data_IF_925797577449
#
_entry.id   IF_925797577449
#
_cell.length_a   1.000
_cell.length_b   1.000
_cell.length_c   1.000
_cell.angle_alpha   90.00
_cell.angle_beta   90.00
_cell.angle_gamma   90.00
#
_symmetry.space_group_name_H-M   'P 1'
#
loop_
_entity.id
_entity.type
_entity.pdbx_description
1 polymer ?
#
# COMPACT_ATOMS: atom_id res chain seq x y z
N UNK A 1 21.64 -13.74 -13.08
CA UNK A 1 21.61 -13.25 -11.64
C UNK A 1 20.09 -13.05 -11.44
N UNK A 2 19.42 -13.15 -10.11
CA UNK A 2 18.52 -13.34 -10.14
C UNK A 2 18.01 -11.98 -10.28
N UNK A 3 16.58 -11.50 -10.64
CA UNK A 3 16.19 -10.54 -10.89
C UNK A 3 15.98 -9.70 -9.38
N UNK A 4 16.68 -8.51 -8.89
CA UNK A 4 16.45 -7.92 -7.61
C UNK A 4 15.00 -7.69 -7.69
N UNK A 5 14.25 -7.96 -6.88
CA UNK A 5 13.30 -7.04 -6.65
C UNK A 5 13.13 -5.59 -6.41
N UNK A 6 11.99 -5.05 -7.20
CA UNK A 6 12.11 -3.24 -6.89
C UNK A 6 11.92 -3.40 -5.54
N UNK A 7 11.54 -4.15 -4.90
CA UNK A 7 11.24 -3.69 -3.18
C UNK A 7 12.70 -4.05 -2.03
N UNK A 8 13.98 -4.26 -3.12
CA UNK A 8 15.19 -4.63 -2.51
C UNK A 8 15.99 -3.28 -2.92
N UNK A 9 15.69 -2.94 -3.85
CA UNK A 9 16.50 -1.66 -4.42
C UNK A 9 16.92 -0.55 -3.68
N UNK A 10 18.03 -0.54 -3.24
CA UNK A 10 18.46 0.92 -2.18
C UNK A 10 18.87 2.42 -3.17
N UNK A 11 18.62 2.76 -3.85
CA UNK A 11 19.11 4.04 -4.66
C UNK A 11 17.62 3.61 -5.86
N UNK A 12 17.21 4.38 -6.20
CA UNK A 12 16.03 4.26 -7.01
C UNK A 12 15.12 5.92 -7.39
N UNK A 13 15.73 7.07 -7.17
CA UNK A 13 14.64 8.25 -7.03
C UNK A 13 14.29 8.29 -8.39
N UNK A 14 15.58 8.40 -9.00
CA UNK A 14 15.23 8.92 -10.77
C UNK A 14 14.07 7.71 -11.01
N UNK A 15 14.23 6.25 -10.80
CA UNK A 15 13.41 4.92 -11.60
C UNK A 15 12.33 5.21 -10.96
N UNK A 16 11.89 5.74 -9.99
CA UNK A 16 10.51 5.98 -8.70
C UNK A 16 9.98 6.92 -9.56
N UNK A 17 10.56 8.29 -10.10
CA UNK A 17 9.87 9.29 -11.04
C UNK A 17 9.76 9.09 -12.39
N UNK A 18 9.82 8.44 -12.47
CA UNK A 18 9.78 7.72 -14.10
C UNK A 18 8.67 6.59 -14.33
N UNK A 19 8.52 5.84 -13.08
CA UNK A 19 7.08 4.89 -13.31
C UNK A 19 6.11 6.12 -12.48
N UNK A 20 6.20 6.70 -11.83
CA UNK A 20 5.25 7.97 -10.79
C UNK A 20 4.68 8.67 -12.07
N UNK A 21 5.67 9.36 -13.06
CA UNK A 21 5.12 10.03 -14.50
C UNK A 21 4.60 9.30 -15.21
N UNK A 22 4.67 7.62 -15.24
CA UNK A 22 4.09 7.24 -16.31
C UNK A 22 2.79 7.03 -15.67
N UNK A 23 2.66 6.60 -14.14
CA UNK A 23 1.02 6.38 -13.54
C UNK A 23 0.18 7.17 -13.84
N UNK A 24 1.07 8.56 -13.66
CA UNK A 24 0.06 9.89 -13.60
C UNK A 24 -0.40 9.94 -15.03
N UNK A 25 0.19 10.17 -15.98
CA UNK A 25 0.15 9.92 -17.94
C UNK A 25 -0.98 9.24 -17.93
N UNK A 26 -1.22 7.74 -17.48
CA UNK A 26 -1.59 6.46 -17.83
C UNK A 26 -2.92 6.79 -17.02
N UNK A 27 -2.99 6.71 -15.89
CA UNK A 27 -3.93 6.48 -14.89
C UNK A 27 -4.87 8.11 -14.41
N UNK A 28 -3.94 9.10 -15.26
CA UNK A 28 -5.05 10.18 -14.29
C UNK A 28 -4.95 11.26 -15.49
N UNK A 29 -4.18 11.39 -16.63
CA UNK A 29 -4.14 11.93 -18.14
C UNK A 29 -4.90 10.97 -18.86
N UNK A 30 -5.47 9.60 -18.66
CA UNK A 30 -5.62 8.47 -19.85
C UNK A 30 -4.58 8.42 -21.27
N UNK A 31 -3.42 8.91 -20.98
CA UNK A 31 -2.78 8.31 -21.91
C UNK A 31 -1.40 7.70 -21.81
N UNK A 32 -1.08 6.70 -21.37
CA UNK A 32 0.31 6.22 -21.53
C UNK A 32 1.24 7.17 -21.98
N UNK A 33 2.38 7.07 -21.46
CA UNK A 33 3.61 8.31 -22.23
C UNK A 33 4.50 7.91 -22.85
N UNK A 34 4.97 8.88 -24.12
CA UNK A 34 6.48 8.32 -24.64
C UNK A 34 7.35 9.06 -23.62
N UNK A 35 8.65 8.82 -24.25
CA UNK A 35 9.99 8.89 -23.86
C UNK A 35 10.12 10.95 -23.80
N UNK A 36 9.63 11.38 -24.80
CA UNK A 36 9.84 12.86 -24.90
C UNK A 36 8.74 13.60 -23.87
N UNK A 37 7.30 12.82 -23.87
CA UNK A 37 6.48 13.13 -22.70
C UNK A 37 7.05 13.01 -20.82
N UNK A 38 7.97 12.04 -21.02
CA UNK A 38 8.38 12.18 -19.41
C UNK A 38 9.51 13.31 -19.21
N UNK A 39 10.03 13.40 -20.29
CA UNK A 39 11.27 14.60 -20.68
C UNK A 39 10.70 15.65 -20.31
N UNK A 40 9.85 16.28 -20.47
CA UNK A 40 8.46 17.40 -20.85
C UNK A 40 8.59 17.50 -18.81
N UNK A 41 7.98 16.20 -18.42
CA UNK A 41 7.33 16.35 -17.06
C UNK A 41 7.80 15.82 -16.19
N UNK A 42 9.40 15.56 -16.29
CA UNK A 42 10.47 15.26 -14.90
C UNK A 42 12.03 15.89 -15.13
N UNK A 43 12.45 16.36 -13.87
CA UNK A 43 13.79 16.95 -14.35
C UNK A 43 15.23 16.04 -14.23
N UNK A 44 14.80 15.40 -14.69
CA UNK A 44 15.82 14.24 -15.52
C UNK A 44 16.43 14.46 -16.80
N UNK A 45 17.75 13.70 -17.40
CA UNK A 45 18.07 13.62 -18.67
C UNK A 45 17.41 12.36 -19.32
N UNK A 46 17.35 12.91 -20.94
CA UNK A 46 17.30 12.24 -21.75
C UNK A 46 17.76 10.70 -21.61
N UNK A 47 18.97 10.98 -21.23
CA UNK A 47 19.92 9.55 -21.23
C UNK A 47 19.53 8.75 -19.99
N UNK A 48 18.64 9.44 -18.98
CA UNK A 48 18.58 8.70 -17.55
C UNK A 48 16.94 8.14 -17.66
N UNK A 49 16.23 8.68 -18.50
CA UNK A 49 14.59 8.11 -19.11
C UNK A 49 14.73 6.92 -19.80
N UNK A 50 15.60 7.20 -20.66
CA UNK A 50 16.10 6.03 -21.53
C UNK A 50 16.27 4.57 -21.00
N UNK A 51 17.24 5.19 -20.18
CA UNK A 51 18.13 3.77 -19.66
C UNK A 51 17.05 3.28 -18.34
N UNK A 52 16.41 4.07 -17.17
CA UNK A 52 15.41 3.50 -16.71
C UNK A 52 14.05 2.79 -17.11
N UNK A 53 13.52 3.58 -18.15
CA UNK A 53 12.44 2.86 -18.83
C UNK A 53 12.79 1.06 -19.45
N UNK A 54 14.19 1.53 -19.95
CA UNK A 54 14.52 -0.05 -20.51
C UNK A 54 14.60 -0.76 -18.69
N UNK A 55 15.27 -0.51 -18.39
CA UNK A 55 15.10 -1.53 -16.89
C UNK A 55 13.83 -1.60 -16.51
N UNK A 56 12.42 -0.92 -16.72
CA UNK A 56 11.58 -1.12 -16.05
C UNK A 56 10.47 -2.24 -16.91
N UNK A 57 11.10 -1.84 -18.32
CA UNK A 57 10.50 -2.94 -19.35
C UNK A 57 11.08 -4.78 -19.05
N UNK A 58 12.44 -4.02 -18.25
CA UNK A 58 13.44 -5.66 -17.74
C UNK A 58 12.68 -6.09 -16.71
N UNK A 59 11.80 -5.50 -16.02
CA UNK A 59 11.25 -6.07 -15.01
C UNK A 59 9.94 -6.43 -14.54
N UNK A 60 9.12 -6.18 -16.13
CA UNK A 60 7.89 -6.47 -16.71
C UNK A 60 6.48 -5.60 -15.79
N UNK A 61 6.93 -4.56 -15.27
CA UNK A 61 6.19 -3.68 -14.41
C UNK A 61 5.90 -2.60 -15.06
N UNK A 62 6.88 -2.62 -16.30
CA UNK A 62 6.09 -1.59 -17.40
C UNK A 62 6.31 -2.26 -19.13
N UNK A 63 5.38 -2.24 -19.81
CA UNK A 63 5.44 -2.70 -21.22
C UNK A 63 5.78 -1.30 -21.77
N UNK A 64 6.44 -1.48 -22.92
CA UNK A 64 6.69 -0.69 -24.19
C UNK A 64 5.36 -1.15 -25.38
N UNK A 65 4.78 -0.37 -26.08
CA UNK A 65 3.83 -0.58 -26.76
C UNK A 65 4.72 -0.40 -27.78
N UNK A 66 3.76 -0.58 -29.10
CA UNK A 66 4.37 -0.98 -30.59
C UNK A 66 4.65 0.92 -31.13
N UNK A 67 3.61 1.95 -30.79
CA UNK A 67 4.08 3.06 -30.57
C UNK A 67 4.33 3.92 -29.78
N UNK A 68 5.61 2.99 -29.31
CA UNK A 68 6.51 3.76 -28.30
C UNK A 68 6.44 4.45 -27.43
N UNK A 69 4.85 3.87 -26.65
CA UNK A 69 4.19 4.48 -25.16
C UNK A 69 4.92 3.45 -24.24
N UNK A 70 4.97 3.52 -23.02
CA UNK A 70 5.07 3.19 -21.93
C UNK A 70 3.80 2.90 -20.88
N UNK A 71 3.70 1.92 -20.30
CA UNK A 71 2.54 1.41 -19.78
C UNK A 71 2.74 0.75 -18.43
N UNK A 72 2.39 0.75 -17.57
CA UNK A 72 2.47 0.65 -16.09
C UNK A 72 1.41 -1.08 -16.35
N UNK A 73 1.58 -2.26 -16.24
CA UNK A 73 1.02 -3.42 -16.11
C UNK A 73 0.33 -3.43 -14.74
N UNK A 74 -1.08 -3.36 -14.62
CA UNK A 74 -1.82 -3.13 -13.58
C UNK A 74 -1.46 -4.24 -12.39
N UNK A 75 -1.89 -5.71 -13.11
CA UNK A 75 -1.40 -7.37 -12.58
C UNK A 75 -0.01 -7.06 -11.82
N UNK A 76 0.93 -6.72 -12.33
CA UNK A 76 2.09 -6.54 -11.68
C UNK A 76 2.81 -5.41 -10.82
N UNK A 77 1.74 -4.33 -10.96
CA UNK A 77 1.70 -3.24 -9.89
C UNK A 77 1.31 -3.56 -8.69
N UNK A 78 0.18 -4.62 -8.42
CA UNK A 78 -0.66 -4.88 -7.57
C UNK A 78 -0.45 -6.43 -6.83
N UNK A 79 1.30 -6.98 -7.86
CA UNK A 79 1.38 -8.44 -7.36
C UNK A 79 2.86 -7.76 -6.46
N UNK A 80 3.27 -6.73 -6.98
CA UNK A 80 4.66 -5.93 -6.40
C UNK A 80 3.80 -6.09 -4.97
N UNK A 81 2.56 -5.05 -4.64
CA UNK A 81 2.21 -4.43 -3.42
C UNK A 81 2.01 -5.51 -2.62
N UNK A 82 1.26 -6.73 -3.31
CA UNK A 82 0.69 -8.12 -2.07
C UNK A 82 2.24 -8.32 -1.89
N UNK A 83 3.43 -8.47 -2.88
CA UNK A 83 4.86 -9.26 -2.32
C UNK A 83 5.41 -7.97 -0.90
N UNK A 84 4.92 -6.98 -1.47
CA UNK A 84 5.50 -5.73 -0.06
C UNK A 84 4.65 -6.31 1.38
N UNK A 85 3.23 -6.23 0.77
CA UNK A 85 2.07 -6.88 2.29
C UNK A 85 2.77 -8.04 2.60
N UNK A 86 2.88 -8.76 2.06
CA UNK A 86 3.29 -10.53 2.87
C UNK A 86 3.99 -10.21 3.48
N UNK A 87 5.63 -9.83 3.15
CA UNK A 87 6.76 -9.36 4.04
C UNK A 87 6.59 -9.05 5.43
N UNK A 88 5.19 -8.34 5.45
CA UNK A 88 4.48 -7.50 6.33
C UNK A 88 3.54 -8.29 7.50
N UNK A 89 2.88 -9.38 6.76
CA UNK A 89 1.80 -10.15 7.55
C UNK A 89 2.49 -10.93 8.08
N UNK A 90 3.44 -10.71 8.98
CA UNK A 90 3.64 -11.67 10.12
C UNK A 90 2.86 -11.43 11.56
N UNK A 91 2.40 -12.27 12.47
CA UNK A 91 1.70 -12.50 13.68
C UNK A 91 3.04 -11.54 14.47
N UNK A 92 1.97 -10.87 15.48
CA UNK A 92 2.58 -10.18 16.08
C UNK A 92 2.82 -11.12 17.85
N UNK A 93 3.85 -10.32 18.18
CA UNK A 93 4.12 -11.59 19.52
C UNK A 93 3.00 -10.82 20.73
N UNK A 94 2.48 -11.59 21.95
CA UNK A 94 1.32 -11.03 22.52
C UNK A 94 2.28 -10.05 23.50
N UNK A 95 1.21 -9.00 23.80
CA UNK A 95 1.70 -7.86 24.19
C UNK A 95 0.39 -7.96 26.40
N UNK A 96 0.98 -7.80 27.07
CA UNK A 96 0.15 -8.26 28.21
C UNK A 96 -1.11 -7.00 28.30
N UNK A 97 -1.07 -6.00 27.97
CA UNK A 97 -1.59 -4.58 27.79
C UNK A 97 -2.66 -5.24 26.99
N UNK A 98 -2.45 -5.19 25.61
CA UNK A 98 -2.97 -5.64 24.39
C UNK A 98 -3.35 -7.48 23.87
N UNK A 99 -3.41 -7.83 25.08
CA UNK A 99 -3.69 -9.45 24.49
C UNK A 99 -4.75 -10.09 23.61
N UNK A 100 -5.84 -9.69 24.14
CA UNK A 100 -7.31 -9.25 23.55
C UNK A 100 -6.91 -8.96 21.89
N UNK A 101 -6.88 -7.49 22.13
CA UNK A 101 -6.72 -6.67 20.66
C UNK A 101 -5.39 -7.58 19.37
N UNK A 102 -4.21 -7.94 20.23
CA UNK A 102 -3.46 -8.17 19.37
C UNK A 102 -3.89 -9.96 18.51
N UNK A 103 -4.66 -11.02 19.94
CA UNK A 103 -5.28 -12.18 18.98
C UNK A 103 -6.28 -12.19 18.01
N UNK A 104 -7.33 -10.93 18.33
CA UNK A 104 -8.02 -10.74 17.11
C UNK A 104 -7.44 -9.78 16.07
N UNK A 105 -6.30 -9.15 15.90
CA UNK A 105 -5.61 -8.91 14.97
C UNK A 105 -4.98 -10.18 13.90
N UNK A 106 -4.48 -10.59 15.01
CA UNK A 106 -3.61 -11.88 14.21
C UNK A 106 -4.62 -13.15 14.17
N UNK A 107 -5.68 -12.93 13.85
CA UNK A 107 -6.96 -13.72 13.24
C UNK A 107 -7.10 -13.25 12.15
N UNK A 108 -7.36 -11.84 11.62
CA UNK A 108 -7.45 -10.86 10.57
C UNK A 108 -6.30 -11.33 9.85
N UNK A 109 -5.02 -11.23 10.04
CA UNK A 109 -3.23 -11.15 9.48
C UNK A 109 -3.21 -12.58 8.83
N UNK A 110 -4.20 -14.02 9.69
CA UNK A 110 -4.62 -15.28 9.09
C UNK A 110 -5.02 -15.54 8.22
N UNK A 111 -6.39 -14.60 8.06
CA UNK A 111 -7.34 -14.61 7.17
C UNK A 111 -6.66 -14.31 5.91
N UNK A 112 -6.39 -12.76 5.97
CA UNK A 112 -5.50 -11.91 5.25
C UNK A 112 -4.86 -12.84 4.48
N UNK A 113 -3.64 -13.21 4.91
CA UNK A 113 -2.79 -14.18 4.77
C UNK A 113 -3.07 -15.25 3.55
N UNK A 114 -4.15 -16.42 4.17
CA UNK A 114 -5.26 -17.30 3.22
C UNK A 114 -5.81 -16.58 1.63
N UNK A 115 -6.44 -15.17 1.67
CA UNK A 115 -6.93 -14.96 0.50
C UNK A 115 -6.32 -13.83 -0.23
N UNK A 116 -4.84 -13.52 0.23
CA UNK A 116 -4.08 -12.21 -0.45
C UNK A 116 -4.08 -12.50 -1.27
N UNK A 117 -3.87 -13.76 -2.36
CA UNK A 117 -3.96 -13.61 -3.71
C UNK A 117 -5.13 -12.93 -4.54
N UNK A 118 -6.15 -13.76 -3.83
CA UNK A 118 -7.92 -13.20 -4.46
C UNK A 118 -8.13 -11.70 -3.79
N UNK A 119 -7.99 -10.86 -2.88
CA UNK A 119 -7.99 -10.11 -3.18
C UNK A 119 -7.31 -8.58 -3.19
N UNK A 120 -6.14 -9.34 -4.32
CA UNK A 120 -5.17 -8.42 -4.81
C UNK A 120 -5.47 -8.56 -6.67
N UNK A 121 -6.20 -9.82 -6.85
CA UNK A 121 -6.41 -10.07 -7.92
C UNK A 121 -8.01 -9.20 -8.55
N UNK A 122 -7.31 -8.48 -9.81
CA UNK A 122 -8.59 -7.29 -10.29
C UNK A 122 -9.17 -5.99 -9.25
N UNK A 123 -8.17 -5.70 -8.45
CA UNK A 123 -8.38 -4.64 -7.50
C UNK A 123 -8.59 -3.24 -7.38
N UNK A 124 -9.52 -2.70 -8.16
CA UNK A 124 -9.45 -1.24 -8.61
C UNK A 124 -8.87 -0.63 -7.52
N UNK A 125 -10.01 -0.62 -6.66
CA UNK A 125 -9.51 -0.04 -5.07
C UNK A 125 -7.85 0.38 -4.82
N UNK A 126 -7.48 -1.21 -4.85
CA UNK A 126 -6.06 -1.17 -4.45
C UNK A 126 -5.31 -0.32 -5.35
N UNK A 127 -5.01 -1.01 -6.60
CA UNK A 127 -4.86 -0.17 -7.86
C UNK A 127 -4.83 1.71 -7.72
N UNK A 128 -6.32 1.99 -7.69
CA UNK A 128 -6.01 3.33 -6.94
C UNK A 128 -5.46 3.94 -6.28
N UNK A 129 -4.97 3.29 -4.76
CA UNK A 129 -4.43 3.75 -4.16
C UNK A 129 -2.67 3.76 -4.33
N UNK A 130 -2.04 2.50 -4.99
CA UNK A 130 -0.91 2.32 -5.12
C UNK A 130 -0.86 3.67 -6.62
N UNK A 131 -1.58 4.08 -7.14
CA UNK A 131 -1.50 4.95 -8.03
C UNK A 131 -1.36 5.92 -7.59
N UNK A 132 -2.16 6.47 -6.44
CA UNK A 132 -2.08 7.78 -5.62
C UNK A 132 -0.66 7.70 -5.00
N UNK A 133 -0.09 6.50 -4.40
CA UNK A 133 0.65 7.03 -4.14
C UNK A 133 2.07 7.17 -4.72
N UNK A 134 1.60 6.71 -6.08
CA UNK A 134 3.17 6.90 -6.70
C UNK A 134 3.11 8.40 -7.44
N UNK A 135 1.92 8.44 -7.80
CA UNK A 135 1.55 10.24 -7.57
C UNK A 135 2.08 11.25 -7.08
N UNK A 136 1.70 11.05 -5.69
CA UNK A 136 2.16 11.83 -4.93
C UNK A 136 3.89 11.86 -4.50
N UNK A 137 4.24 10.55 -4.67
CA UNK A 137 6.15 10.54 -4.91
C UNK A 137 6.53 11.65 -6.00
N UNK A 138 5.98 11.75 -6.66
CA UNK A 138 6.51 12.78 -7.61
C UNK A 138 6.63 14.84 -7.00
N UNK A 139 6.06 14.76 -5.85
CA UNK A 139 6.18 16.06 -5.34
C UNK A 139 6.40 15.96 -4.11
N UNK A 140 6.52 14.24 -3.02
CA UNK A 140 7.52 14.58 -2.41
C UNK A 140 8.41 13.54 -2.33
N UNK A 141 9.72 14.63 -1.72
CA UNK A 141 10.91 14.16 -2.08
C UNK A 141 11.74 13.20 -1.24
N UNK A 142 10.79 12.65 -0.13
CA UNK A 142 11.34 11.76 0.68
C UNK A 142 10.60 10.82 0.49
N UNK A 143 9.99 10.57 -0.58
CA UNK A 143 9.81 9.24 -1.38
C UNK A 143 10.36 9.16 -2.42
N UNK A 144 11.69 7.85 -2.25
CA UNK A 144 12.67 8.14 -3.29
C UNK A 144 12.98 6.77 -4.26
N UNK A 145 12.15 5.47 -3.35
CA UNK A 145 12.47 4.05 -3.92
C UNK A 145 10.74 3.60 -3.76
N UNK A 146 10.66 2.62 -4.47
CA UNK A 146 9.43 1.44 -4.39
C UNK A 146 8.71 1.11 -3.66
N UNK A 147 10.04 0.64 -2.43
CA UNK A 147 9.82 0.64 -1.51
C UNK A 147 9.03 1.79 -0.43
N UNK A 148 9.32 2.91 -0.90
CA UNK A 148 8.90 3.68 -0.16
C UNK A 148 7.22 4.49 -0.49
N UNK A 149 7.52 3.96 -1.57
CA UNK A 149 5.77 4.41 -2.74
C UNK A 149 5.09 2.88 -1.79
N UNK A 150 5.60 2.00 -1.93
CA UNK A 150 4.21 1.00 -1.02
C UNK A 150 4.45 0.95 0.55
N UNK A 151 4.99 2.17 1.43
CA UNK A 151 5.37 2.18 2.25
C UNK A 151 4.24 3.33 2.45
N UNK A 152 4.37 4.14 1.43
CA UNK A 152 3.33 5.60 1.76
C UNK A 152 1.95 4.95 0.95
N UNK A 153 1.65 3.92 0.32
CA UNK A 153 0.43 2.65 0.02
C UNK A 153 -0.48 2.50 1.11
N UNK A 154 0.77 1.82 2.24
CA UNK A 154 0.04 1.70 3.40
C UNK A 154 -0.53 2.75 4.23
N UNK A 155 -0.34 3.59 3.90
CA UNK A 155 -0.32 5.35 4.82
C UNK A 155 -1.88 5.52 4.43
N UNK A 156 -1.76 5.23 3.32
CA UNK A 156 -3.42 5.85 2.29
C UNK A 156 -4.56 4.88 2.59
N UNK A 157 -3.72 3.34 2.71
CA UNK A 157 -4.88 2.43 2.90
C UNK A 157 -5.65 2.63 4.85
N UNK A 158 -4.50 2.70 5.51
CA UNK A 158 -5.06 2.86 7.37
C UNK A 158 -5.62 4.14 7.25
N UNK A 159 -5.53 5.27 6.50
CA UNK A 159 -5.86 6.97 6.33
C UNK A 159 -7.60 6.06 5.73
N UNK A 160 -7.72 5.97 4.84
CA UNK A 160 -8.70 5.84 3.81
C UNK A 160 -9.66 4.80 4.96
N UNK A 161 -9.18 3.65 5.41
CA UNK A 161 -9.83 2.39 5.97
C UNK A 161 -10.59 3.64 7.33
N UNK A 162 -10.14 3.73 8.26
CA UNK A 162 -9.88 4.87 9.35
C UNK A 162 -11.17 6.09 8.68
N UNK A 163 -11.13 6.74 7.61
CA UNK A 163 -12.24 7.55 7.25
C UNK A 163 -13.28 6.90 6.65
N UNK A 164 -13.18 5.80 6.04
CA UNK A 164 -14.66 5.03 5.86
C UNK A 164 -14.74 4.47 7.30
N UNK A 165 -14.45 3.75 8.11
CA UNK A 165 -14.90 3.02 9.00
C UNK A 165 -15.51 3.78 10.37
N UNK A 166 -15.24 5.17 10.37
CA UNK A 166 -15.73 6.23 11.18
C UNK A 166 -16.79 7.47 10.39
N UNK A 167 -17.19 6.97 9.19
CA UNK A 167 -17.97 8.02 8.73
C UNK A 167 -19.47 7.40 9.14
N UNK A 168 -20.28 8.42 9.90
CA UNK A 168 -21.61 8.33 10.37
C UNK A 168 -22.48 7.59 8.84
N UNK A 169 -22.43 7.45 7.93
CA UNK A 169 -23.65 6.52 6.97
C UNK A 169 -22.76 5.34 6.57
N UNK A 170 -21.57 5.16 7.00
CA UNK A 170 -21.05 3.69 6.65
C UNK A 170 -21.70 2.73 7.50
N UNK A 171 -22.44 1.48 6.77
CA UNK A 171 -23.07 0.69 7.88
C UNK A 171 -22.61 -0.56 8.26
N UNK A 172 -21.21 -0.79 7.92
CA UNK A 172 -20.49 -1.81 7.95
C UNK A 172 -20.98 -2.90 6.64
N UNK A 173 -20.58 -3.79 7.55
CA UNK A 173 -21.46 -5.65 5.93
C UNK A 173 -22.44 -4.99 5.67
N UNK A 174 -23.32 -4.24 5.94
CA UNK A 174 -24.70 -4.48 5.25
C UNK A 174 -25.01 -3.17 4.41
N UNK A 175 -23.52 -2.43 4.14
CA UNK A 175 -23.08 -1.29 3.39
C UNK A 175 -23.16 -1.56 1.70
N UNK A 176 -23.70 -0.90 0.80
CA UNK A 176 -23.86 -1.38 -0.72
C UNK A 176 -22.41 -1.29 -0.81
N UNK A 177 -21.21 -0.59 -0.55
CA UNK A 177 -19.74 -0.88 -0.60
C UNK A 177 -19.17 -1.37 -0.38
N UNK A 178 -19.77 -2.05 0.83
CA UNK A 178 -19.00 -3.38 1.44
C UNK A 178 -17.97 -4.19 0.61
N UNK A 179 -18.42 -4.82 -0.27
CA UNK A 179 -17.01 -5.92 -1.24
C UNK A 179 -16.15 -4.69 -1.98
N UNK A 180 -16.45 -3.81 -2.27
CA UNK A 180 -15.36 -2.79 -2.33
C UNK A 180 -14.49 -2.31 -1.54
N UNK A 181 -15.15 -1.90 -0.28
CA UNK A 181 -14.17 -1.72 0.99
C UNK A 181 -13.54 -2.20 1.60
N UNK A 182 -14.01 -3.88 2.08
CA UNK A 182 -13.42 -5.35 2.76
C UNK A 182 -11.79 -5.19 2.64
N UNK A 183 -11.29 -5.24 1.31
CA UNK A 183 -9.95 -5.76 1.43
C UNK A 183 -9.40 -4.67 1.76
N UNK A 184 -9.77 -3.16 1.65
CA UNK A 184 -8.98 -2.31 2.58
C UNK A 184 -9.36 -1.96 3.77
N UNK A 185 -9.94 -2.29 4.31
CA UNK A 185 -10.17 -1.99 5.44
C UNK A 185 -9.59 -3.63 6.58
N UNK A 186 -9.84 -4.59 5.44
CA UNK A 186 -8.59 -5.92 6.11
C UNK A 186 -7.65 -5.83 5.89
N UNK A 187 -7.08 -5.04 5.38
CA UNK A 187 -5.74 -4.62 5.33
C UNK A 187 -4.97 -3.55 6.09
N UNK A 188 -6.15 -2.63 6.45
CA UNK A 188 -5.01 -1.80 7.38
C UNK A 188 -5.31 -2.45 8.90
N UNK A 189 -6.25 -3.01 9.37
CA UNK A 189 -5.88 -4.13 10.95
C UNK A 189 -4.84 -4.49 10.12
N UNK A 190 -4.76 -5.67 9.06
CA UNK A 190 -3.39 -6.32 9.15
C UNK A 190 -2.21 -5.73 9.19
N UNK A 191 -1.90 -4.31 8.35
CA UNK A 191 -0.86 -3.57 8.62
C UNK A 191 -0.61 -2.89 10.35
N UNK A 192 -1.47 -2.95 11.06
CA UNK A 192 -1.64 -2.63 12.50
C UNK A 192 -0.77 -3.15 13.61
N UNK A 193 0.65 -3.30 13.65
CA UNK A 193 1.71 -3.82 14.44
C UNK A 193 2.35 -3.15 14.91
N UNK A 194 1.85 -1.98 15.87
CA UNK A 194 2.22 -0.92 17.05
C UNK A 194 1.94 -1.57 18.70
N UNK A 195 1.44 -2.43 18.55
CA UNK A 195 1.01 -2.85 20.01
C UNK A 195 2.03 -2.74 20.81
N UNK A 196 3.17 -3.78 20.60
CA UNK A 196 4.47 -3.60 21.14
C UNK A 196 5.18 -2.89 21.50
N UNK A 197 4.87 -1.54 20.64
CA UNK A 197 5.46 0.03 20.61
C UNK A 197 4.62 1.17 21.35
N UNK A 198 3.61 0.43 21.88
CA UNK A 198 2.65 0.92 23.06
C UNK A 198 2.67 0.93 24.07
N UNK A 199 2.36 -0.50 24.32
CA UNK A 199 2.74 -1.24 25.52
C UNK A 199 4.27 -0.96 26.30
N UNK A 200 4.99 -0.56 25.30
CA UNK A 200 6.82 0.09 25.82
C UNK A 200 6.29 1.50 26.12
N UNK A 201 5.15 1.90 25.82
CA UNK A 201 5.50 3.91 26.09
C UNK A 201 4.65 3.80 27.29
N UNK A 202 2.98 2.80 27.37
CA UNK A 202 2.88 2.68 28.13
C UNK A 202 3.78 2.51 29.52
N UNK A 203 4.31 1.19 29.67
CA UNK A 203 5.64 1.14 30.89
C UNK A 203 6.48 2.26 31.15
N UNK A 204 6.84 3.02 30.20
CA UNK A 204 7.69 4.70 29.93
C UNK A 204 7.17 5.22 30.75
N UNK A 205 5.81 5.36 30.44
CA UNK A 205 4.82 6.91 30.82
C UNK A 205 3.60 6.47 31.44
N UNK A 206 3.77 6.62 32.95
CA UNK A 206 2.29 6.34 33.18
C UNK A 206 1.24 6.76 33.91
N UNK A 207 1.26 8.27 32.88
CA UNK A 207 0.28 9.27 32.30
C UNK A 207 -0.60 8.78 31.08
N UNK A 208 0.30 8.45 30.20
CA UNK A 208 -0.11 7.66 29.25
C UNK A 208 -0.80 6.39 28.99
N UNK A 209 -0.30 5.51 29.97
CA UNK A 209 -0.20 4.10 30.41
C UNK A 209 -2.45 3.72 30.82
N UNK A 210 -2.76 5.13 31.48
CA UNK A 210 -4.61 4.86 31.56
C UNK A 210 -5.28 5.16 30.61
N UNK A 211 -4.68 5.54 29.48
CA UNK A 211 -5.18 5.91 28.28
C UNK A 211 -4.94 4.73 27.40
N UNK A 212 -4.22 3.28 27.55
CA UNK A 212 -4.25 2.29 26.98
C UNK A 212 -4.64 1.38 27.22
N UNK A 213 -5.56 0.15 26.74
CA UNK A 213 -5.81 0.10 25.29
C UNK A 213 -6.89 1.59 25.39
N UNK A 214 -7.31 2.09 23.94
CA UNK A 214 -8.31 3.06 23.83
C UNK A 214 -8.72 2.44 22.51
N UNK A 215 -10.71 3.14 22.47
CA UNK A 215 -11.43 2.86 21.41
C UNK A 215 -10.51 2.81 20.05
N UNK A 216 -9.94 2.62 18.92
CA UNK A 216 -9.48 3.08 18.37
C UNK A 216 -10.63 2.24 16.69
N UNK A 217 -10.45 3.47 15.07
CA UNK A 217 -10.77 2.56 14.23
C UNK A 217 -10.99 1.80 13.81
N UNK A 218 -9.30 0.59 14.32
CA UNK A 218 -8.96 -0.25 13.87
C UNK A 218 -9.58 -1.89 14.93
N UNK A 219 -9.85 -1.54 15.81
CA UNK A 219 -10.60 -2.40 16.71
C UNK A 219 -11.96 -2.27 15.92
N UNK A 220 -12.57 -1.13 15.90
CA UNK A 220 -13.94 -1.23 14.95
C UNK A 220 -14.38 -2.23 13.43
N UNK A 221 -13.13 -1.91 12.83
CA UNK A 221 -12.90 -2.48 11.54
C UNK A 221 -13.12 -4.24 11.63
N UNK A 222 -12.04 -4.53 12.95
CA UNK A 222 -11.60 -6.07 13.03
C UNK A 222 -12.75 -6.83 13.88
N UNK A 223 -14.28 -6.18 14.43
CA UNK A 223 -15.54 -6.53 14.59
C UNK A 223 -16.31 -6.88 13.31
N UNK A 224 -15.86 -6.48 12.24
CA UNK A 224 -16.25 -6.98 10.80
C UNK A 224 -16.02 -8.12 10.68
N UNK A 225 -14.32 -8.79 11.02
CA UNK A 225 -13.91 -9.89 10.49
C UNK A 225 -14.32 -10.98 11.99
N UNK A 226 -13.91 -10.72 13.05
CA UNK A 226 -13.86 -11.36 13.86
C UNK A 226 -15.52 -12.23 14.35
N UNK A 227 -16.22 -11.05 14.47
CA UNK A 227 -17.76 -12.24 14.89
C UNK A 227 -18.51 -12.46 14.21
N UNK A 228 -18.25 -13.94 13.83
CA UNK A 228 -19.32 -15.01 13.58
C UNK A 228 -20.57 -14.97 14.53
N UNK A 229 -21.50 -14.05 13.89
CA UNK A 229 -22.93 -14.28 14.52
C UNK A 229 -23.71 -14.56 13.40
#
# INVERSE_FOLDING_TARGET
MPATSLLDAREGRTQTDIIAGIAKMQFREGQPPRQSDLDDLLPVTKGAISNNCQKLVETSLVRKRDDRRYEIIEGELLSLYREHVDRYLARESASDRFDDEVAAYNETRTATKRGLREMFEGNDLLLNVLVAALVDALDDSRIQTIREVMLHADQIVRSTANHVVTHPAFTGRDDTAWETVRPLLQLAVALDRVHASLDALADAHADIAEYLPGDTPAATMTTYFTNNA
#
